data_IF_514236411357
#
_entry.id   IF_514236411357
#
_cell.length_a   1.000
_cell.length_b   1.000
_cell.length_c   1.000
_cell.angle_alpha   90.00
_cell.angle_beta   90.00
_cell.angle_gamma   90.00
#
_symmetry.space_group_name_H-M   'P 1'
#
loop_
_entity.id
_entity.type
_entity.pdbx_description
1 polymer ?
#
# COMPACT_ATOMS: atom_id res chain seq x y z
N UNK A 1 49.30 -40.38 -14.40
CA UNK A 1 47.28 -40.07 -14.27
C UNK A 1 46.92 -40.19 -12.88
N UNK A 2 46.56 -38.76 -12.42
CA UNK A 2 46.21 -38.71 -10.96
C UNK A 2 45.14 -37.81 -11.06
N UNK A 3 44.27 -38.69 -10.63
CA UNK A 3 42.75 -37.67 -11.19
C UNK A 3 42.33 -37.93 -8.95
N UNK A 4 41.37 -36.29 -9.15
CA UNK A 4 40.18 -36.29 -8.13
C UNK A 4 40.81 -35.16 -7.05
N UNK A 5 40.41 -34.02 -6.95
CA UNK A 5 39.27 -33.78 -5.82
C UNK A 5 38.76 -32.00 -6.09
N UNK A 6 37.87 -31.86 -6.55
CA UNK A 6 37.24 -30.47 -6.88
C UNK A 6 35.81 -29.73 -6.75
N UNK A 7 35.24 -30.50 -5.55
CA UNK A 7 33.87 -30.81 -5.73
C UNK A 7 32.83 -30.45 -4.54
N UNK A 8 34.29 -30.64 -3.64
CA UNK A 8 33.30 -30.75 -1.46
C UNK A 8 33.77 -29.28 -1.48
N UNK A 9 34.20 -27.92 -2.02
CA UNK A 9 33.91 -26.70 -1.80
C UNK A 9 32.25 -25.96 -1.80
N UNK A 10 32.10 -26.34 -3.21
CA UNK A 10 30.64 -25.67 -4.19
C UNK A 10 29.49 -26.15 -2.68
N UNK A 11 29.03 -27.44 -2.81
CA UNK A 11 28.18 -28.02 -2.23
C UNK A 11 27.93 -27.43 -0.54
N UNK A 12 28.66 -27.03 0.06
CA UNK A 12 28.90 -26.62 1.16
C UNK A 12 28.26 -25.31 1.48
N UNK A 13 29.03 -24.30 0.26
CA UNK A 13 28.62 -23.14 0.53
C UNK A 13 27.11 -22.81 -0.31
N UNK A 14 26.62 -23.56 -1.16
CA UNK A 14 25.20 -23.57 -1.45
C UNK A 14 24.35 -23.64 -0.16
N UNK A 15 24.40 -24.88 0.64
CA UNK A 15 23.62 -25.26 1.72
C UNK A 15 23.63 -24.33 3.13
N UNK A 16 25.02 -23.33 3.31
CA UNK A 16 24.54 -22.37 4.17
C UNK A 16 24.11 -21.37 3.52
N UNK A 17 24.14 -21.09 2.11
CA UNK A 17 23.59 -19.51 1.47
C UNK A 17 22.16 -19.90 1.57
N UNK A 18 21.70 -21.27 1.68
CA UNK A 18 19.79 -21.78 1.85
C UNK A 18 19.48 -21.78 3.23
N UNK A 19 19.89 -22.12 3.74
CA UNK A 19 20.14 -21.76 5.41
C UNK A 19 19.32 -20.63 6.18
N UNK A 20 20.81 -19.60 5.17
CA UNK A 20 20.51 -18.56 6.04
C UNK A 20 19.56 -17.74 4.98
N UNK A 21 18.91 -18.48 3.67
CA UNK A 21 17.87 -17.69 3.14
C UNK A 21 17.19 -17.93 4.14
N UNK A 22 16.70 -19.52 4.46
CA UNK A 22 15.42 -19.67 5.51
C UNK A 22 15.92 -19.11 6.76
N UNK A 23 16.86 -19.23 7.70
CA UNK A 23 16.78 -18.31 8.75
C UNK A 23 16.24 -16.55 8.50
N UNK A 24 16.30 -16.13 7.39
CA UNK A 24 15.76 -14.99 7.13
C UNK A 24 14.46 -14.44 6.84
N UNK A 25 13.79 -15.78 6.15
CA UNK A 25 12.22 -15.51 6.57
C UNK A 25 11.59 -15.65 7.55
N UNK A 26 11.93 -14.39 8.28
CA UNK A 26 10.34 -14.01 9.19
C UNK A 26 9.28 -14.29 8.82
N UNK A 27 8.36 -14.78 9.58
CA UNK A 27 6.91 -14.93 8.88
C UNK A 27 6.08 -13.43 9.33
N UNK A 28 6.00 -12.62 8.84
CA UNK A 28 5.61 -11.85 8.74
C UNK A 28 4.36 -11.73 9.20
N UNK A 29 3.96 -11.26 11.05
CA UNK A 29 2.72 -11.51 11.27
C UNK A 29 1.61 -10.92 10.11
N UNK A 30 0.52 -11.36 10.38
CA UNK A 30 -0.68 -11.51 9.63
C UNK A 30 -0.72 -9.71 10.37
N UNK A 31 -0.69 -8.41 9.78
CA UNK A 31 -1.13 -7.44 10.50
C UNK A 31 -1.94 -7.02 10.83
N UNK A 32 -2.48 -7.73 12.17
CA UNK A 32 -3.97 -7.40 12.81
C UNK A 32 -4.05 -6.05 13.36
N UNK A 33 -5.12 -5.22 13.67
CA UNK A 33 -5.22 -4.33 13.90
C UNK A 33 -5.86 -4.47 15.53
N UNK A 34 -5.15 -4.54 16.15
CA UNK A 34 -6.08 -4.32 17.76
C UNK A 34 -7.19 -4.12 17.61
N UNK A 35 -7.65 -2.79 17.39
CA UNK A 35 -9.21 -2.37 17.29
C UNK A 35 -9.63 -2.43 16.42
N UNK A 36 -9.60 -3.71 15.76
CA UNK A 36 -10.61 -4.39 14.40
C UNK A 36 -10.98 -5.86 15.03
N UNK A 37 -10.43 -6.79 15.85
CA UNK A 37 -10.67 -7.93 16.56
C UNK A 37 -12.35 -8.58 16.73
N UNK A 38 -12.80 -7.81 16.91
CA UNK A 38 -14.11 -7.71 17.27
C UNK A 38 -15.57 -7.05 16.20
N UNK A 39 -14.82 -6.26 15.31
CA UNK A 39 -15.32 -5.35 14.73
C UNK A 39 -15.73 -5.84 13.87
N UNK A 40 -17.14 -5.38 13.18
CA UNK A 40 -18.01 -6.46 11.92
C UNK A 40 -17.40 -5.57 10.73
N UNK A 41 -16.50 -5.17 10.28
CA UNK A 41 -15.69 -4.55 9.04
C UNK A 41 -14.39 -5.52 9.53
N UNK A 42 -14.10 -6.17 10.41
CA UNK A 42 -12.93 -7.44 10.39
C UNK A 42 -12.52 -7.86 9.68
N UNK A 43 -12.88 -8.31 8.77
CA UNK A 43 -13.03 -9.46 7.45
C UNK A 43 -12.59 -8.59 5.81
N UNK A 44 -13.15 -7.44 6.46
CA UNK A 44 -13.05 -6.08 4.66
C UNK A 44 -11.80 -5.75 5.17
N UNK A 45 -11.35 -5.11 6.64
CA UNK A 45 -10.44 -4.70 6.95
C UNK A 45 -9.12 -5.54 6.57
N UNK A 46 -9.24 -6.85 6.92
CA UNK A 46 -8.01 -7.25 6.99
C UNK A 46 -7.93 -7.54 5.72
N UNK A 47 -8.95 -8.05 4.46
CA UNK A 47 -8.51 -8.10 3.22
C UNK A 47 -8.19 -7.10 2.42
N UNK A 48 -8.30 -5.88 2.69
CA UNK A 48 -8.25 -4.64 1.94
C UNK A 48 -6.72 -4.51 2.12
N UNK A 49 -6.29 -4.39 3.59
CA UNK A 49 -4.86 -3.86 3.87
C UNK A 49 -4.19 -5.18 3.53
N UNK A 50 -4.04 -6.04 3.49
CA UNK A 50 -3.61 -7.47 2.82
C UNK A 50 -3.30 -7.15 1.22
N UNK A 51 -4.30 -6.28 0.45
CA UNK A 51 -4.08 -5.93 -1.05
C UNK A 51 -3.62 -4.77 -0.74
N UNK A 52 -2.82 -4.15 0.31
CA UNK A 52 -2.20 -3.06 0.14
C UNK A 52 -3.06 -1.50 -0.07
N UNK A 53 -4.48 -1.61 0.00
CA UNK A 53 -5.39 -0.49 -0.48
C UNK A 53 -5.64 -0.03 0.65
N UNK A 54 -5.70 -0.17 2.02
CA UNK A 54 -5.84 0.44 3.12
C UNK A 54 -5.23 0.29 3.87
N UNK A 55 -4.44 1.14 4.74
CA UNK A 55 -3.39 0.54 6.09
C UNK A 55 -3.87 1.35 7.24
N UNK A 56 -3.75 1.54 8.56
CA UNK A 56 -3.50 2.03 9.83
C UNK A 56 -2.52 2.95 10.27
N UNK A 57 -2.27 3.28 11.08
CA UNK A 57 -1.60 4.26 11.64
C UNK A 57 -0.09 3.47 12.32
N UNK A 58 0.76 4.57 12.22
CA UNK A 58 2.55 4.57 13.33
C UNK A 58 2.15 3.49 14.84
N UNK A 59 1.07 3.60 15.55
CA UNK A 59 0.99 3.29 16.48
C UNK A 59 -0.11 1.88 16.67
N UNK A 60 -0.10 1.63 15.29
CA UNK A 60 -0.55 0.07 14.83
C UNK A 60 -2.28 -0.16 14.94
N UNK A 61 -2.74 0.74 15.08
CA UNK A 61 -4.01 1.26 15.31
C UNK A 61 -4.87 1.22 13.81
N UNK A 62 -5.78 0.57 13.51
CA UNK A 62 -6.98 0.98 12.08
C UNK A 62 -8.09 2.29 12.33
N UNK A 63 -8.48 2.70 13.70
CA UNK A 63 -9.61 3.44 14.07
C UNK A 63 -10.60 3.14 13.36
N UNK A 64 -11.53 2.02 13.39
CA UNK A 64 -12.47 1.30 12.39
C UNK A 64 -13.69 2.68 12.56
N UNK A 65 -13.43 2.96 13.65
CA UNK A 65 -15.40 4.26 13.61
C UNK A 65 -14.73 5.58 13.30
N UNK A 66 -13.62 5.80 12.94
CA UNK A 66 -13.01 7.61 12.63
C UNK A 66 -13.56 7.80 10.94
N UNK A 67 -14.35 8.49 10.47
CA UNK A 67 -14.66 9.18 9.73
C UNK A 67 -13.67 9.33 8.75
N UNK A 68 -13.88 8.90 7.23
CA UNK A 68 -12.95 8.69 5.73
C UNK A 68 -12.85 10.31 5.44
N UNK A 69 -12.01 11.12 5.45
CA UNK A 69 -11.53 12.30 4.73
C UNK A 69 -11.91 12.47 3.22
N UNK A 70 -12.85 12.83 2.51
CA UNK A 70 -12.93 13.27 0.80
C UNK A 70 -11.47 12.79 0.52
N UNK A 71 -10.77 13.22 0.95
CA UNK A 71 -9.20 12.77 0.34
C UNK A 71 -8.96 11.78 0.23
N UNK A 72 -9.03 10.90 1.74
CA UNK A 72 -8.63 9.35 1.63
C UNK A 72 -9.77 8.79 1.23
N UNK A 73 -10.38 8.85 0.65
CA UNK A 73 -11.81 8.27 0.20
C UNK A 73 -11.20 8.30 -1.22
N UNK A 74 -10.79 9.39 -2.09
CA UNK A 74 -10.15 9.79 -3.48
C UNK A 74 -8.92 8.52 -3.89
N UNK A 75 -8.32 8.85 -2.96
CA UNK A 75 -6.68 8.00 -2.63
C UNK A 75 -7.27 6.09 -2.36
N UNK A 76 -7.86 6.14 -1.34
CA UNK A 76 -8.81 4.88 -1.79
C UNK A 76 -8.96 4.05 -3.16
N UNK A 77 -10.01 4.70 -3.49
CA UNK A 77 -10.80 4.65 -4.68
C UNK A 77 -9.26 4.43 -5.87
N UNK A 78 -8.80 5.64 -5.79
CA UNK A 78 -7.77 5.63 -7.37
C UNK A 78 -6.73 4.09 -7.41
N UNK A 79 -6.26 3.74 -5.67
CA UNK A 79 -5.46 2.64 -5.68
C UNK A 79 -6.46 1.50 -5.90
N UNK A 80 -7.54 1.09 -5.62
CA UNK A 80 -8.75 0.20 -5.60
C UNK A 80 -9.02 0.03 -6.94
N UNK A 81 -8.90 0.73 -8.22
CA UNK A 81 -8.70 1.02 -9.40
C UNK A 81 -7.54 0.53 -10.20
N UNK A 82 -6.15 0.09 -9.52
CA UNK A 82 -5.09 0.04 -9.87
C UNK A 82 -4.67 1.79 -11.03
N UNK A 83 -4.54 2.50 -10.30
CA UNK A 83 -4.40 3.85 -11.15
C UNK A 83 -3.83 4.66 -10.43
N UNK A 84 -2.68 4.62 -9.39
CA UNK A 84 -1.88 5.27 -8.62
C UNK A 84 -0.56 6.04 -9.87
N UNK A 85 -0.48 5.05 -10.96
CA UNK A 85 0.56 5.45 -11.88
C UNK A 85 0.06 6.48 -12.64
N UNK A 86 -1.27 6.83 -12.99
CA UNK A 86 -2.14 7.61 -14.11
C UNK A 86 -2.45 8.82 -12.86
N UNK A 87 -2.58 8.21 -11.40
CA UNK A 87 -2.29 10.04 -10.59
C UNK A 87 -1.03 10.37 -10.51
N UNK A 88 0.12 9.71 -10.06
CA UNK A 88 1.27 10.35 -10.73
C UNK A 88 1.95 11.18 -11.96
N UNK A 89 1.13 10.58 -12.88
CA UNK A 89 1.63 11.70 -13.75
C UNK A 89 0.77 12.52 -14.08
N UNK A 90 -0.61 13.02 -13.01
CA UNK A 90 -0.29 14.66 -12.90
C UNK A 90 0.10 15.35 -12.03
N UNK A 91 1.28 14.94 -11.58
CA UNK A 91 2.47 15.57 -10.81
C UNK A 91 2.62 16.71 -11.45
N UNK A 92 2.74 17.82 -10.89
CA UNK A 92 2.71 19.23 -11.72
C UNK A 92 2.26 19.95 -12.17
N UNK A 93 0.83 19.20 -12.62
CA UNK A 93 -0.14 19.99 -13.00
C UNK A 93 -1.19 21.05 -12.42
N UNK A 94 -1.85 22.32 -13.36
CA UNK A 94 -2.41 22.90 -12.99
C UNK A 94 -3.37 23.03 -11.40
N UNK A 95 -3.38 24.04 -11.01
CA UNK A 95 -4.62 23.72 -9.05
C UNK A 95 -5.93 24.14 -9.94
N UNK A 96 -6.88 22.74 -9.82
CA UNK A 96 -7.73 22.68 -10.48
C UNK A 96 -9.25 23.11 -9.37
N UNK A 97 -8.57 22.29 -8.10
CA UNK A 97 -10.33 22.79 -6.45
C UNK A 97 -8.91 23.61 -6.25
N UNK A 98 -9.91 25.17 -5.81
CA UNK A 98 -9.54 26.30 -4.81
C UNK A 98 -8.84 25.97 -3.31
N UNK A 99 -9.50 24.49 -3.03
CA UNK A 99 -9.96 24.31 -1.54
C UNK A 99 -8.42 23.75 -1.45
N UNK A 100 -7.94 22.63 -2.70
CA UNK A 100 -6.79 21.96 -2.88
C UNK A 100 -5.71 22.79 -2.96
N UNK A 101 -4.71 23.23 -2.46
CA UNK A 101 -3.44 23.43 -2.67
C UNK A 101 -2.58 22.52 -3.06
N UNK A 102 -1.64 22.93 -4.48
CA UNK A 102 -1.04 22.30 -5.01
C UNK A 102 -0.31 21.29 -4.54
N UNK A 103 0.49 21.30 -3.42
CA UNK A 103 1.18 21.06 -2.26
C UNK A 103 0.47 19.52 -2.00
N UNK A 104 -1.24 19.73 -1.67
CA UNK A 104 -1.61 18.83 -0.85
C UNK A 104 -1.47 17.04 -1.59
N UNK A 105 -1.12 16.42 -0.62
CA UNK A 105 -0.93 15.02 -0.80
C UNK A 105 -1.85 14.26 -1.90
N UNK A 106 -2.95 14.43 -1.40
CA UNK A 106 -4.34 13.74 -2.34
C UNK A 106 -4.39 14.75 -3.66
N UNK A 107 -3.96 15.89 -3.51
CA UNK A 107 -4.28 16.43 -5.09
C UNK A 107 -4.46 15.78 -6.50
N UNK A 108 -3.53 15.06 -6.75
CA UNK A 108 -3.65 13.80 -7.98
C UNK A 108 -4.36 13.07 -7.91
N UNK A 109 -4.54 12.66 -6.94
CA UNK A 109 -5.86 11.25 -6.71
C UNK A 109 -7.28 11.86 -6.74
N UNK A 110 -7.48 13.17 -6.54
CA UNK A 110 -8.69 14.10 -6.36
C UNK A 110 -9.29 14.61 -7.51
N UNK A 111 -8.15 15.23 -8.17
CA UNK A 111 -7.75 15.33 -9.61
C UNK A 111 -8.36 14.10 -10.84
N UNK A 112 -7.49 13.07 -10.70
CA UNK A 112 -8.04 11.89 -11.37
C UNK A 112 -9.24 11.08 -11.30
N UNK A 113 -9.60 10.89 -9.86
CA UNK A 113 -11.18 10.84 -9.49
C UNK A 113 -12.07 11.96 -10.04
N UNK A 114 -11.96 12.97 -10.59
CA UNK A 114 -13.03 13.91 -10.96
C UNK A 114 -12.61 13.85 -12.51
N UNK A 115 -11.48 13.41 -13.00
CA UNK A 115 -11.58 13.30 -14.44
C UNK A 115 -12.34 12.07 -15.17
N UNK A 116 -11.99 11.19 -14.02
CA UNK A 116 -12.77 9.87 -14.22
C UNK A 116 -13.92 10.07 -14.27
N UNK A 117 -14.85 11.16 -13.77
CA UNK A 117 -16.42 11.54 -12.98
C UNK A 117 -16.69 10.40 -12.40
N UNK A 118 -15.85 9.92 -11.52
CA UNK A 118 -16.26 8.92 -10.08
C UNK A 118 -16.57 9.89 -8.99
N UNK A 119 -16.04 11.49 -8.88
CA UNK A 119 -16.12 12.42 -8.07
C UNK A 119 -16.79 13.89 -8.67
N UNK A 120 -17.82 14.37 -8.28
CA UNK A 120 -18.20 15.42 -8.68
C UNK A 120 -17.51 16.51 -7.52
N UNK A 121 -17.32 18.31 -8.51
CA UNK A 121 -17.33 18.84 -7.46
C UNK A 121 -17.86 19.85 -7.49
N UNK A 122 -17.77 20.78 -6.41
CA UNK A 122 -18.91 22.28 -6.21
C UNK A 122 -17.78 23.76 -6.99
N UNK A 123 -18.24 24.42 -6.99
CA UNK A 123 -17.76 25.72 -7.80
C UNK A 123 -16.99 26.85 -6.89
N UNK A 124 -16.74 26.38 -6.22
CA UNK A 124 -16.07 26.71 -4.57
C UNK A 124 -14.84 25.49 -4.27
N UNK A 125 -15.13 24.29 -4.58
CA UNK A 125 -13.99 23.13 -4.33
C UNK A 125 -14.85 22.10 -4.47
#
# INVERSE_FOLDING_TARGET
>A
MGAFSGNRCFKTSLVLVLILVFLLNTVIPAFAFPDVEEHWAQQDITLLTAKGLIGGYPDGSFRPERGVTRAEFARMLISALNMEESAWALEGGSQLFRDVPLTHWARVYIQLAWELGIVAGYKDG
#
